data_IF_013517975071
#
_entry.id   IF_013517975071
#
_cell.length_a   1.000
_cell.length_b   1.000
_cell.length_c   1.000
_cell.angle_alpha   90.00
_cell.angle_beta   90.00
_cell.angle_gamma   90.00
#
_symmetry.space_group_name_H-M   'P 1'
#
loop_
_entity.id
_entity.type
_entity.pdbx_description
1 polymer ?
#
# COMPACT_ATOMS: atom_id res chain seq x y z
N UNK A 1 3.65 -20.76 -18.08
CA UNK A 1 2.69 -21.82 -17.96
C UNK A 1 1.43 -21.87 -18.90
N UNK A 2 2.03 -23.19 -19.84
CA UNK A 2 0.72 -22.79 -20.53
C UNK A 2 -0.16 -23.81 -19.98
N UNK A 3 -1.67 -23.40 -20.13
CA UNK A 3 -2.55 -24.27 -19.44
C UNK A 3 -3.18 -25.34 -20.68
N UNK A 4 -3.43 -26.61 -20.07
CA UNK A 4 -3.84 -27.85 -20.73
C UNK A 4 -4.88 -27.62 -21.38
N UNK A 5 -5.36 -28.37 -23.07
CA UNK A 5 -6.43 -28.16 -23.56
C UNK A 5 -7.94 -28.52 -23.20
N UNK A 6 -7.43 -29.60 -22.59
CA UNK A 6 -8.86 -30.27 -21.69
C UNK A 6 -9.92 -29.04 -20.14
N UNK A 7 -7.93 -28.88 -19.46
CA UNK A 7 -8.28 -27.32 -18.52
C UNK A 7 -9.46 -26.28 -19.06
N UNK A 8 -8.97 -25.66 -20.56
CA UNK A 8 -9.09 -24.32 -21.09
C UNK A 8 -10.52 -24.94 -21.62
N UNK A 9 -11.17 -26.17 -22.12
CA UNK A 9 -12.39 -26.48 -22.41
C UNK A 9 -13.52 -26.62 -21.12
N UNK A 10 -12.68 -26.91 -20.26
CA UNK A 10 -13.77 -26.84 -19.13
C UNK A 10 -14.32 -25.09 -18.26
N UNK A 11 -13.21 -24.57 -18.64
CA UNK A 11 -12.95 -22.98 -18.07
C UNK A 11 -14.13 -22.08 -19.22
N UNK A 12 -14.01 -22.73 -20.71
CA UNK A 12 -15.01 -22.30 -21.40
C UNK A 12 -16.49 -22.78 -21.18
N UNK A 13 -16.44 -23.96 -21.04
CA UNK A 13 -17.93 -24.61 -21.25
C UNK A 13 -18.61 -23.64 -19.51
N UNK A 14 -18.15 -23.96 -18.37
CA UNK A 14 -18.62 -23.06 -17.13
C UNK A 14 -18.48 -21.15 -17.19
N UNK A 15 -17.52 -20.75 -18.78
CA UNK A 15 -17.84 -19.51 -18.94
C UNK A 15 -18.88 -18.83 -19.80
N UNK A 16 -19.36 -20.06 -20.60
CA UNK A 16 -20.65 -19.97 -21.12
C UNK A 16 -21.90 -19.99 -20.33
N UNK A 17 -22.13 -21.24 -19.58
CA UNK A 17 -23.06 -21.08 -18.41
C UNK A 17 -23.15 -19.74 -17.28
N UNK A 18 -22.36 -19.02 -17.26
CA UNK A 18 -22.09 -17.85 -16.72
C UNK A 18 -22.87 -16.98 -17.37
N UNK A 19 -21.99 -16.96 -18.91
CA UNK A 19 -22.76 -16.02 -19.63
C UNK A 19 -24.43 -15.94 -20.08
N UNK A 20 -25.45 -17.30 -20.03
CA UNK A 20 -26.46 -17.53 -20.15
C UNK A 20 -27.47 -17.25 -18.87
N UNK A 21 -26.71 -17.14 -17.71
CA UNK A 21 -27.28 -16.60 -16.69
C UNK A 21 -27.01 -15.13 -15.97
N UNK A 22 -26.50 -15.06 -16.92
CA UNK A 22 -25.99 -13.57 -16.64
C UNK A 22 -27.25 -12.38 -16.50
N UNK A 23 -27.54 -11.59 -15.44
CA UNK A 23 -28.76 -10.61 -15.06
C UNK A 23 -30.09 -11.52 -14.73
N UNK A 24 -29.76 -12.68 -14.55
CA UNK A 24 -31.40 -13.50 -14.41
C UNK A 24 -30.47 -13.87 -12.44
N UNK A 25 -31.62 -13.05 -11.68
CA UNK A 25 -31.27 -13.36 -10.05
C UNK A 25 -31.66 -14.52 -9.81
N UNK A 26 -32.78 -14.87 -10.47
CA UNK A 26 -32.96 -17.04 -10.20
C UNK A 26 -32.08 -17.58 -10.36
N UNK A 27 -31.22 -17.94 -10.88
CA UNK A 27 -30.01 -18.65 -11.35
C UNK A 27 -29.05 -18.29 -10.16
N UNK A 28 -28.39 -19.76 -9.94
CA UNK A 28 -27.20 -20.01 -9.03
C UNK A 28 -26.30 -19.21 -9.58
N UNK A 29 -25.25 -18.62 -8.51
CA UNK A 29 -23.80 -18.13 -9.58
C UNK A 29 -23.48 -19.41 -10.04
N UNK A 30 -22.32 -19.12 -10.82
CA UNK A 30 -21.67 -19.75 -11.72
C UNK A 30 -20.05 -19.97 -11.42
N UNK A 31 -19.49 -20.74 -11.14
CA UNK A 31 -17.99 -20.95 -10.97
C UNK A 31 -16.83 -20.72 -11.82
N UNK A 32 -16.65 -19.97 -12.59
CA UNK A 32 -15.73 -19.67 -14.01
C UNK A 32 -14.69 -20.36 -13.59
N UNK A 33 -13.57 -20.14 -12.45
CA UNK A 33 -12.57 -20.16 -12.33
C UNK A 33 -12.18 -21.51 -10.86
N UNK A 34 -11.05 -22.40 -11.14
CA UNK A 34 -10.75 -22.96 -10.36
C UNK A 34 -10.03 -22.68 -8.97
N UNK A 35 -10.56 -23.13 -7.91
CA UNK A 35 -9.69 -22.60 -6.60
C UNK A 35 -8.05 -23.11 -6.08
N UNK A 36 -7.95 -22.18 -5.64
CA UNK A 36 -5.96 -22.33 -5.18
C UNK A 36 -5.94 -23.50 -4.38
N UNK A 37 -5.02 -24.36 -5.04
CA UNK A 37 -4.70 -25.68 -4.21
C UNK A 37 -4.02 -25.23 -2.85
N UNK A 38 -4.05 -25.61 -1.66
CA UNK A 38 -3.60 -25.81 -0.52
C UNK A 38 -1.90 -24.99 -0.47
N UNK A 39 -1.14 -25.71 -1.17
CA UNK A 39 0.28 -25.73 -1.75
C UNK A 39 0.45 -23.71 -1.91
N UNK A 40 -0.42 -23.21 -3.26
CA UNK A 40 -0.70 -22.00 -3.57
C UNK A 40 -1.66 -21.03 -2.42
N UNK A 41 -2.15 -21.36 -1.83
CA UNK A 41 -2.46 -20.83 -0.53
C UNK A 41 -1.03 -20.41 0.26
N UNK A 42 -0.85 -21.71 0.40
CA UNK A 42 -0.10 -21.26 1.89
C UNK A 42 1.46 -20.54 1.11
N UNK A 43 2.05 -20.68 -0.08
CA UNK A 43 2.36 -19.71 -0.54
C UNK A 43 2.54 -18.22 -0.63
N UNK A 44 1.19 -17.94 -1.15
CA UNK A 44 0.62 -16.81 -1.01
C UNK A 44 0.90 -16.05 0.48
N UNK A 45 0.40 -16.66 1.83
CA UNK A 45 0.63 -16.90 2.94
C UNK A 45 2.13 -15.95 3.34
N UNK A 46 2.98 -17.01 2.80
CA UNK A 46 4.40 -16.64 3.02
C UNK A 46 5.05 -15.25 2.56
N UNK A 47 4.12 -15.38 1.37
CA UNK A 47 4.33 -13.93 0.93
C UNK A 47 4.31 -12.98 1.30
N UNK A 48 2.98 -12.98 2.18
CA UNK A 48 2.05 -11.84 2.54
C UNK A 48 2.59 -11.61 3.79
N UNK A 49 3.36 -12.75 4.57
CA UNK A 49 4.47 -12.60 5.79
C UNK A 49 5.88 -11.96 5.57
N UNK A 50 6.23 -12.30 4.27
CA UNK A 50 7.72 -11.49 4.31
C UNK A 50 7.23 -10.31 3.77
N UNK A 51 6.44 -10.40 3.61
CA UNK A 51 5.99 -8.61 2.70
C UNK A 51 5.99 -7.37 3.44
N UNK A 52 5.33 -7.99 4.60
CA UNK A 52 5.28 -7.40 6.34
C UNK A 52 6.78 -7.03 6.75
N UNK A 53 6.71 -8.30 6.87
CA UNK A 53 8.33 -7.98 7.38
C UNK A 53 9.13 -7.46 6.95
N UNK A 54 9.42 -6.83 5.65
CA UNK A 54 9.93 -6.15 5.02
C UNK A 54 9.73 -4.63 4.81
N UNK A 55 8.18 -4.51 5.23
CA UNK A 55 7.71 -3.29 5.41
C UNK A 55 8.49 -2.24 6.42
N UNK A 56 7.79 -2.98 7.42
CA UNK A 56 8.60 -3.22 8.68
C UNK A 56 9.59 -2.56 9.01
N UNK A 57 10.52 -3.52 8.28
CA UNK A 57 12.13 -3.35 8.47
C UNK A 57 12.02 -2.10 7.61
N UNK A 58 11.74 -1.75 6.56
CA UNK A 58 12.02 -0.45 6.00
C UNK A 58 11.66 0.58 6.38
N UNK A 59 10.37 0.49 7.45
CA UNK A 59 9.87 2.05 7.93
C UNK A 59 10.70 2.08 9.25
N UNK A 60 11.11 0.96 9.49
CA UNK A 60 12.06 0.99 11.11
C UNK A 60 13.33 1.39 10.67
N UNK A 61 14.00 1.61 9.39
CA UNK A 61 14.98 2.19 8.76
C UNK A 61 14.97 3.21 8.28
N UNK A 62 13.59 3.78 7.83
CA UNK A 62 13.39 4.89 8.10
C UNK A 62 13.45 6.16 9.25
N UNK A 63 12.71 5.27 10.27
CA UNK A 63 12.76 5.82 11.69
C UNK A 63 14.15 5.98 12.15
N UNK A 64 14.95 5.29 12.18
CA UNK A 64 16.45 5.60 12.31
C UNK A 64 17.14 6.33 11.71
N UNK A 65 17.01 6.58 10.30
CA UNK A 65 17.08 7.89 9.34
C UNK A 65 17.07 8.87 10.11
N UNK A 66 15.74 9.24 10.15
CA UNK A 66 15.12 10.41 10.38
C UNK A 66 15.72 10.65 12.14
N UNK A 67 16.64 9.87 12.78
CA UNK A 67 16.07 9.86 14.35
C UNK A 67 17.91 10.41 14.33
N UNK A 68 18.85 10.10 13.30
CA UNK A 68 20.19 10.36 13.37
C UNK A 68 20.03 11.24 12.66
N UNK A 69 19.20 12.19 12.14
CA UNK A 69 19.69 13.21 11.02
C UNK A 69 19.11 14.44 12.03
N UNK A 70 18.35 14.03 12.99
CA UNK A 70 17.46 14.88 14.28
C UNK A 70 18.95 15.07 15.29
N UNK A 71 18.90 13.90 15.77
CA UNK A 71 20.32 14.10 16.49
C UNK A 71 21.70 14.82 16.44
N UNK A 72 21.74 14.98 14.97
CA UNK A 72 23.53 15.52 14.25
C UNK A 72 22.85 17.12 14.09
N UNK A 73 21.28 17.36 14.16
CA UNK A 73 21.42 18.73 14.51
C UNK A 73 21.80 19.33 15.77
N UNK A 74 20.99 18.11 17.20
CA UNK A 74 20.75 18.81 17.89
C UNK A 74 22.63 18.71 19.14
N UNK A 75 23.15 18.10 18.23
CA UNK A 75 24.66 18.43 18.44
C UNK A 75 25.36 19.77 18.16
N UNK A 76 24.87 19.90 16.97
CA UNK A 76 25.33 21.11 16.73
C UNK A 76 24.65 22.43 17.14
N UNK A 77 23.56 22.26 18.05
CA UNK A 77 23.13 23.46 18.36
C UNK A 77 23.65 23.56 20.08
N UNK A 78 23.51 22.57 20.56
CA UNK A 78 24.62 22.50 21.83
C UNK A 78 25.76 23.02 22.03
N UNK A 79 26.49 22.68 20.60
CA UNK A 79 27.71 23.85 20.40
C UNK A 79 27.84 24.74 20.97
N UNK A 80 26.26 25.82 20.56
CA UNK A 80 26.47 27.06 20.31
C UNK A 80 25.24 27.99 21.38
N UNK A 81 24.98 27.38 22.37
CA UNK A 81 24.36 28.09 23.13
C UNK A 81 25.38 28.59 24.48
N UNK A 82 26.41 28.79 23.82
CA UNK A 82 27.35 30.11 24.93
C UNK A 82 27.73 30.88 24.26
N UNK A 83 27.06 31.70 24.20
CA UNK A 83 27.04 33.20 23.37
C UNK A 83 25.68 34.23 23.16
N UNK A 84 25.45 34.98 23.82
CA UNK A 84 24.92 36.14 23.89
C UNK A 84 23.09 36.35 23.81
N UNK A 85 22.63 36.81 24.87
CA UNK A 85 21.57 37.45 25.34
C UNK A 85 20.63 38.28 24.03
N UNK A 86 19.65 39.04 24.37
CA UNK A 86 18.69 40.09 24.23
C UNK A 86 18.15 40.15 22.84
N UNK A 87 16.27 40.10 22.88
CA UNK A 87 15.20 40.90 22.30
C UNK A 87 14.34 40.75 21.33
N UNK A 88 13.16 40.82 22.10
CA UNK A 88 12.00 41.03 20.58
C UNK A 88 11.59 40.14 20.18
N UNK A 89 10.35 39.50 20.58
CA UNK A 89 8.89 39.97 20.58
C UNK A 89 7.64 39.76 19.56
N UNK A 90 6.99 39.38 19.13
CA UNK A 90 5.63 39.08 18.42
C UNK A 90 5.42 38.27 17.14
N UNK A 91 4.39 37.48 17.53
CA UNK A 91 3.10 37.48 16.90
C UNK A 91 3.14 36.38 15.72
N UNK A 92 2.43 35.51 16.18
CA UNK A 92 1.15 35.01 15.38
C UNK A 92 1.21 34.99 14.09
N UNK A 93 0.93 33.72 13.13
CA UNK A 93 -0.57 32.85 13.34
C UNK A 93 -0.72 32.01 11.99
N UNK A 94 -1.44 31.23 11.80
CA UNK A 94 -2.39 30.28 11.22
C UNK A 94 -1.50 29.86 9.75
N UNK A 95 -1.68 27.76 9.76
CA UNK A 95 -2.33 27.23 8.81
C UNK A 95 -3.41 27.62 7.61
N UNK A 96 -3.44 26.87 6.75
CA UNK A 96 -4.08 26.43 5.69
C UNK A 96 -3.89 26.56 4.26
N UNK A 97 -3.73 24.94 3.26
CA UNK A 97 -4.98 24.21 2.91
C UNK A 97 -5.77 25.01 2.13
N UNK A 98 -5.41 25.00 1.07
CA UNK A 98 -6.53 24.92 0.22
C UNK A 98 -5.87 24.78 -1.37
N UNK A 99 -6.56 23.03 -2.43
CA UNK A 99 -7.55 22.55 -3.09
C UNK A 99 -7.04 23.52 -4.84
N UNK A 100 -7.17 22.06 -5.53
CA UNK A 100 -7.94 21.87 -6.42
C UNK A 100 -8.58 23.25 -7.64
N UNK A 101 -8.37 23.37 -8.30
CA UNK A 101 -8.85 23.56 -9.75
C UNK A 101 -8.35 24.13 -10.99
N UNK A 102 -8.03 23.48 -12.31
CA UNK A 102 -8.67 23.94 -13.58
C UNK A 102 -8.36 22.88 -14.73
N UNK A 103 -9.30 21.76 -14.93
CA UNK A 103 -10.22 22.14 -16.14
C UNK A 103 -10.12 23.45 -16.93
N UNK A 104 -10.01 21.95 -18.16
CA UNK A 104 -10.31 22.41 -19.39
C UNK A 104 -9.89 23.42 -20.11
N UNK A 105 -9.41 22.90 -21.03
CA UNK A 105 -9.63 23.83 -22.66
C UNK A 105 -9.29 22.35 -23.75
#
# INVERSE_FOLDING_TARGET
MQVPEERYNILMSRYDEFVEGMGNPDIAPVKVFDALSQKQNEELLLIREISAYLQKKKDDDIAKQNQTETEETAEKEETKEGSEEETKEGSEEETKEESEKQKSQ
#
